data_IF_752428536261
#
_entry.id   IF_752428536261
#
_cell.length_a   1.000
_cell.length_b   1.000
_cell.length_c   1.000
_cell.angle_alpha   90.00
_cell.angle_beta   90.00
_cell.angle_gamma   90.00
#
_symmetry.space_group_name_H-M   'P 1'
#
loop_
_entity.id
_entity.type
_entity.pdbx_description
1 polymer ?
#
# COMPACT_ATOMS: atom_id res chain seq x y z
N UNK A 1 81.14 6.76 -12.45
CA UNK A 1 80.17 6.62 -13.02
C UNK A 1 78.93 6.23 -11.91
N UNK A 2 77.87 7.08 -11.85
CA UNK A 2 76.77 6.66 -11.23
C UNK A 2 75.61 6.46 -11.65
N UNK A 3 75.11 4.84 -11.89
CA UNK A 3 73.90 4.50 -12.90
C UNK A 3 72.65 5.13 -12.13
N UNK A 4 71.76 5.94 -12.41
CA UNK A 4 70.47 6.05 -11.77
C UNK A 4 69.36 4.98 -12.84
N UNK A 5 68.90 3.98 -12.19
CA UNK A 5 68.07 3.42 -12.06
C UNK A 5 66.42 4.06 -11.64
N UNK A 6 65.52 3.91 -12.63
CA UNK A 6 64.58 4.83 -12.46
C UNK A 6 63.66 3.67 -11.88
N UNK A 7 63.15 4.33 -10.57
CA UNK A 7 61.79 3.69 -9.85
C UNK A 7 60.60 3.69 -10.50
N UNK A 8 59.90 2.24 -11.11
CA UNK A 8 59.12 2.49 -11.51
C UNK A 8 57.76 2.30 -10.60
N UNK A 9 57.00 3.21 -10.22
CA UNK A 9 55.81 3.50 -9.26
C UNK A 9 54.55 2.82 -10.09
N UNK A 10 54.36 1.38 -9.79
CA UNK A 10 53.37 0.95 -10.12
C UNK A 10 52.10 1.57 -9.14
N UNK A 11 51.06 2.35 -9.99
CA UNK A 11 50.10 3.32 -9.34
C UNK A 11 48.77 1.83 -9.64
N UNK A 12 48.45 1.09 -8.26
CA UNK A 12 47.73 0.12 -8.81
C UNK A 12 46.06 1.22 -8.76
N UNK A 13 45.65 1.02 -9.25
CA UNK A 13 43.94 1.47 -9.53
C UNK A 13 43.29 0.70 -8.69
N UNK A 14 42.54 1.02 -8.24
CA UNK A 14 41.65 -0.12 -7.34
C UNK A 14 40.19 0.67 -7.89
N UNK A 15 39.66 -0.33 -9.02
CA UNK A 15 38.60 -0.29 -9.27
C UNK A 15 37.75 -0.36 -8.80
N UNK A 16 37.05 0.33 -7.51
CA UNK A 16 35.75 -0.25 -6.97
C UNK A 16 34.30 0.03 -8.07
N UNK A 17 33.95 -1.51 -8.16
CA UNK A 17 32.77 -1.49 -8.64
C UNK A 17 31.79 -1.33 -7.85
N UNK A 18 30.72 -0.40 -8.08
CA UNK A 18 29.40 -0.39 -7.61
C UNK A 18 28.76 -1.26 -7.62
N UNK A 19 28.52 -1.94 -6.26
CA UNK A 19 28.07 -3.34 -6.36
C UNK A 19 26.37 -2.77 -6.20
N UNK A 20 25.65 -2.71 -7.27
CA UNK A 20 24.54 -2.45 -7.53
C UNK A 20 23.60 -3.27 -6.39
N UNK A 21 22.92 -3.56 -5.40
CA UNK A 21 22.54 -4.58 -4.45
C UNK A 21 21.16 -4.34 -5.12
N UNK A 22 20.67 -5.29 -5.85
CA UNK A 22 19.25 -5.85 -6.35
C UNK A 22 18.42 -5.86 -5.59
N UNK A 23 17.88 -5.05 -4.99
CA UNK A 23 16.46 -4.87 -4.02
C UNK A 23 15.58 -6.30 -4.40
N UNK A 24 15.17 -7.01 -3.43
CA UNK A 24 14.26 -7.78 -3.29
C UNK A 24 12.89 -7.19 -3.33
N UNK A 25 12.15 -8.12 -4.15
CA UNK A 25 11.06 -8.02 -4.59
C UNK A 25 10.25 -7.72 -3.11
N UNK A 26 8.89 -6.87 -3.21
CA UNK A 26 8.01 -6.41 -2.19
C UNK A 26 7.80 -7.55 -1.63
N UNK A 27 6.90 -8.14 -0.41
CA UNK A 27 5.90 -9.11 -0.04
C UNK A 27 4.59 -9.01 -0.70
N UNK A 28 3.99 -10.16 -0.45
CA UNK A 28 2.36 -9.83 -0.82
C UNK A 28 2.16 -8.45 0.36
N UNK A 29 2.16 -8.71 1.60
CA UNK A 29 2.02 -7.70 2.58
C UNK A 29 2.25 -6.37 2.62
N UNK A 30 3.57 -5.74 2.29
CA UNK A 30 4.04 -4.80 1.61
C UNK A 30 3.94 -4.32 0.35
N UNK A 31 3.53 -5.27 -1.00
CA UNK A 31 3.15 -4.59 -1.85
C UNK A 31 1.26 -4.19 -1.48
N UNK A 32 0.22 -4.57 -1.41
CA UNK A 32 -1.03 -4.38 -0.85
C UNK A 32 -0.91 -3.22 0.39
N UNK A 33 0.29 -3.32 1.27
CA UNK A 33 0.04 -1.88 1.87
C UNK A 33 -0.01 -0.80 1.27
N UNK A 34 1.15 -0.58 0.23
CA UNK A 34 1.60 0.62 -0.57
C UNK A 34 0.09 0.67 -1.59
N UNK A 35 -0.60 -0.18 -1.97
CA UNK A 35 -1.28 -0.08 -2.65
C UNK A 35 -2.56 0.55 -1.79
N UNK A 36 -2.85 0.60 -0.88
CA UNK A 36 -4.14 0.38 0.62
C UNK A 36 -3.18 2.07 0.77
N UNK A 37 -2.26 2.50 0.79
CA UNK A 37 -1.84 3.73 1.14
C UNK A 37 -1.94 4.74 -0.10
N UNK A 38 -1.19 4.28 -1.00
CA UNK A 38 -2.04 5.20 -2.14
C UNK A 38 -3.28 5.24 -2.48
N UNK A 39 -4.30 4.73 -2.34
CA UNK A 39 -5.90 4.71 -2.29
C UNK A 39 -6.32 5.71 -1.40
N UNK A 40 -5.98 5.58 -0.21
CA UNK A 40 -6.32 6.05 1.21
C UNK A 40 -6.95 7.68 0.81
N UNK A 41 -6.04 8.22 0.51
CA UNK A 41 -5.87 9.74 0.04
C UNK A 41 -7.22 10.39 -0.75
N UNK A 42 -7.61 9.47 -1.54
CA UNK A 42 -8.77 9.45 -2.46
C UNK A 42 -10.28 9.94 -0.97
N UNK A 43 -10.41 8.66 -0.06
CA UNK A 43 -10.91 8.86 0.60
C UNK A 43 -10.96 9.93 1.60
N UNK A 44 -10.07 10.39 2.03
CA UNK A 44 -9.64 11.22 3.05
C UNK A 44 -9.79 12.62 1.93
N UNK A 45 -9.70 12.77 0.94
CA UNK A 45 -10.37 13.91 0.13
C UNK A 45 -11.53 13.98 -0.11
N UNK A 46 -12.70 12.80 -0.28
CA UNK A 46 -13.99 12.87 -0.45
C UNK A 46 -13.83 12.45 -2.04
N UNK A 47 -12.78 12.27 -2.64
CA UNK A 47 -13.01 11.98 -3.75
C UNK A 47 -13.51 10.13 -3.92
N UNK A 48 -14.94 10.03 -3.29
CA UNK A 48 -15.65 8.82 -3.44
C UNK A 48 -15.93 8.16 -5.00
N UNK A 49 -16.03 8.76 -5.79
CA UNK A 49 -16.58 8.18 -7.40
C UNK A 49 -14.88 7.70 -7.80
N UNK A 50 -13.70 9.02 -7.84
CA UNK A 50 -11.96 8.26 -7.99
C UNK A 50 -11.78 7.12 -7.10
N UNK A 51 -12.13 7.23 -5.85
CA UNK A 51 -11.86 5.69 -4.99
C UNK A 51 -12.54 4.61 -5.56
N UNK A 52 -14.07 4.94 -5.93
CA UNK A 52 -14.59 3.62 -6.32
C UNK A 52 -14.34 3.15 -7.81
N UNK A 53 -13.33 3.98 -8.60
CA UNK A 53 -13.02 3.40 -9.71
C UNK A 53 -11.51 2.96 -9.77
N UNK A 54 -10.89 2.91 -8.69
CA UNK A 54 -9.95 2.31 -8.49
C UNK A 54 -10.07 1.16 -7.77
N UNK A 55 -11.25 0.38 -6.82
CA UNK A 55 -11.59 -0.68 -6.70
C UNK A 55 -11.58 -1.77 -7.37
N UNK A 56 -11.39 -3.32 -6.71
CA UNK A 56 -11.19 -4.21 -7.66
C UNK A 56 -12.88 -4.11 -8.30
N UNK A 57 -12.80 -4.76 -10.08
CA UNK A 57 -13.57 -4.20 -10.58
C UNK A 57 -14.80 -5.28 -10.79
N UNK A 58 -15.00 -6.78 -10.07
CA UNK A 58 -15.76 -7.43 -9.00
C UNK A 58 -16.37 -6.93 -8.11
N UNK A 59 -15.71 -6.24 -7.38
CA UNK A 59 -16.29 -5.64 -6.24
C UNK A 59 -16.78 -4.80 -6.55
N UNK A 60 -15.97 -3.60 -7.19
CA UNK A 60 -16.79 -2.08 -7.59
C UNK A 60 -18.10 -2.27 -7.98
N UNK A 61 -18.30 -3.54 -9.47
CA UNK A 61 -19.51 -3.91 -9.89
C UNK A 61 -20.97 -4.10 -8.51
N UNK A 62 -20.71 -5.30 -7.95
CA UNK A 62 -21.42 -5.65 -6.60
C UNK A 62 -21.81 -4.57 -6.09
N UNK A 63 -20.74 -3.76 -5.52
CA UNK A 63 -21.38 -2.58 -4.50
C UNK A 63 -21.98 -1.58 -5.26
N UNK A 64 -21.90 -1.01 -6.26
CA UNK A 64 -22.15 -0.12 -7.29
C UNK A 64 -21.17 1.50 -7.20
N UNK A 65 -21.26 2.11 -7.51
CA UNK A 65 -20.61 3.64 -7.57
C UNK A 65 -21.46 4.42 -6.31
N UNK A 66 -22.67 4.87 -6.95
CA UNK A 66 -24.14 5.27 -5.87
C UNK A 66 -23.64 4.78 -4.20
N UNK A 67 -23.63 3.64 -4.27
CA UNK A 67 -23.77 2.71 -2.83
C UNK A 67 -22.76 3.44 -1.97
N UNK A 68 -21.58 3.03 -3.07
CA UNK A 68 -20.51 3.24 -2.32
C UNK A 68 -20.15 4.72 -2.31
N UNK A 69 -20.29 5.66 -2.86
CA UNK A 69 -20.04 7.11 -2.49
C UNK A 69 -21.13 7.81 -1.15
N UNK A 70 -22.50 6.84 -1.13
CA UNK A 70 -23.39 7.01 0.22
C UNK A 70 -22.68 6.42 1.35
N UNK A 71 -21.76 5.23 1.33
CA UNK A 71 -21.40 4.41 2.69
C UNK A 71 -19.93 5.22 3.12
N UNK A 72 -19.19 5.51 1.81
CA UNK A 72 -18.32 6.84 2.74
C UNK A 72 -18.42 7.67 3.47
N UNK A 73 -19.60 8.16 2.41
CA UNK A 73 -20.11 9.42 3.33
C UNK A 73 -20.31 9.47 4.53
N UNK A 74 -21.25 8.35 4.67
CA UNK A 74 -21.85 8.27 6.49
C UNK A 74 -20.66 7.55 6.98
N UNK A 75 -20.03 6.83 6.83
CA UNK A 75 -18.65 6.30 7.53
C UNK A 75 -17.88 7.65 7.99
N UNK A 76 -17.52 8.86 7.04
CA UNK A 76 -16.41 10.01 7.36
C UNK A 76 -17.46 11.27 7.98
N UNK A 77 -18.78 11.31 8.17
CA UNK A 77 -19.38 11.96 8.90
C UNK A 77 -19.51 11.67 10.24
N UNK A 78 -19.17 9.99 10.77
CA UNK A 78 -19.69 9.91 11.82
C UNK A 78 -18.33 9.68 12.37
N UNK A 79 -17.06 9.61 11.94
CA UNK A 79 -15.64 9.85 12.38
C UNK A 79 -15.40 11.03 12.36
N UNK A 80 -15.63 11.73 11.85
CA UNK A 80 -14.74 13.41 10.66
C UNK A 80 -13.83 13.24 10.45
N UNK A 81 -12.70 14.27 9.94
CA UNK A 81 -11.90 14.42 9.63
C UNK A 81 -10.53 13.65 10.20
N UNK A 82 -9.81 12.70 9.09
CA UNK A 82 -8.38 12.13 9.61
C UNK A 82 -7.54 13.22 10.26
N UNK A 83 -6.90 12.94 11.72
CA UNK A 83 -5.63 13.43 11.88
C UNK A 83 -4.37 13.17 11.76
N UNK A 84 -4.28 11.77 12.30
CA UNK A 84 -3.24 10.93 12.16
C UNK A 84 -3.65 9.33 11.58
N UNK A 85 -2.26 8.66 10.97
CA UNK A 85 -3.04 7.31 10.65
C UNK A 85 -1.19 6.66 10.43
N UNK A 86 -1.88 5.68 11.43
CA UNK A 86 -0.02 4.68 11.89
C UNK A 86 -0.41 3.24 11.17
N UNK A 87 0.41 3.05 10.49
CA UNK A 87 0.49 1.44 9.65
C UNK A 87 0.46 0.56 11.43
N UNK A 88 -0.55 -0.44 11.19
CA UNK A 88 -0.94 -1.50 12.49
C UNK A 88 -0.27 -3.14 11.58
N UNK A 89 -0.48 -3.25 11.00
CA UNK A 89 -0.56 -4.67 10.19
C UNK A 89 -0.71 -5.12 8.99
N UNK A 90 -0.56 -5.93 8.48
CA UNK A 90 -0.86 -6.46 6.96
C UNK A 90 -0.75 -7.99 7.08
N UNK A 91 -1.54 -8.86 6.79
CA UNK A 91 -2.10 -10.20 6.68
C UNK A 91 -2.29 -10.62 5.56
N UNK A 92 -1.91 -11.79 4.81
CA UNK A 92 -1.90 -12.48 3.76
C UNK A 92 -2.96 -13.74 3.84
N UNK A 93 -3.93 -13.92 3.05
CA UNK A 93 -4.51 -15.06 3.24
C UNK A 93 -5.22 -15.57 1.81
N UNK A 94 -5.02 -16.76 1.68
CA UNK A 94 -5.68 -17.54 0.30
C UNK A 94 -7.56 -17.30 0.69
N UNK A 95 -8.13 -17.10 1.72
CA UNK A 95 -9.38 -17.25 2.82
C UNK A 95 -9.84 -16.52 3.10
N UNK A 96 -10.79 -15.63 2.61
CA UNK A 96 -11.57 -14.35 3.16
C UNK A 96 -13.14 -14.51 3.61
N UNK A 97 -13.32 -14.70 4.66
CA UNK A 97 -14.97 -15.60 5.05
C UNK A 97 -15.60 -14.61 4.42
N UNK A 98 -16.67 -15.37 3.73
CA UNK A 98 -17.75 -14.64 2.65
C UNK A 98 -17.33 -13.67 1.24
N UNK A 99 -15.60 -14.15 1.35
CA UNK A 99 -15.69 -13.55 -0.14
C UNK A 99 -15.01 -14.66 -1.04
N UNK A 100 -14.96 -14.07 -2.49
CA UNK A 100 -14.96 -15.11 -3.57
C UNK A 100 -13.38 -15.29 -3.01
N UNK A 101 -13.37 -16.85 -3.95
CA UNK A 101 -11.73 -17.12 -3.96
C UNK A 101 -10.64 -16.53 -4.58
N UNK A 102 -9.86 -15.89 -3.61
CA UNK A 102 -8.86 -15.41 -4.40
C UNK A 102 -7.26 -15.35 -3.12
N UNK A 103 -6.75 -14.14 -3.45
CA UNK A 103 -5.65 -13.68 -2.70
C UNK A 103 -5.93 -12.41 -2.19
N UNK A 104 -5.93 -12.66 -0.49
CA UNK A 104 -6.17 -11.39 0.05
C UNK A 104 -5.09 -10.95 0.89
N UNK A 105 -5.20 -9.71 1.13
CA UNK A 105 -4.46 -9.35 2.38
C UNK A 105 -5.40 -8.04 2.78
N UNK A 106 -5.09 -8.66 4.08
CA UNK A 106 -5.90 -6.85 5.45
C UNK A 106 -4.95 -5.70 5.95
N UNK A 107 -5.44 -4.86 5.62
CA UNK A 107 -3.58 -3.81 5.91
C UNK A 107 -5.14 -3.31 6.98
N UNK A 108 -4.49 -3.00 8.17
CA UNK A 108 -4.90 -2.42 9.40
C UNK A 108 -4.46 -1.02 9.65
N UNK A 109 -4.41 -0.12 10.09
CA UNK A 109 -4.07 1.50 10.60
C UNK A 109 -4.75 1.85 11.62
N UNK A 110 -3.64 2.00 12.93
CA UNK A 110 -4.40 2.89 13.90
C UNK A 110 -4.52 4.46 13.86
N UNK A 111 -5.66 4.97 13.71
CA UNK A 111 -5.80 5.85 12.89
C UNK A 111 -6.83 7.12 14.34
N UNK A 112 -6.51 8.06 13.79
CA UNK A 112 -7.14 9.24 15.11
C UNK A 112 -8.12 10.09 14.14
N UNK A 113 -9.03 10.02 14.17
CA UNK A 113 -10.26 11.41 13.51
C UNK A 113 -10.65 12.40 14.46
N UNK A 114 -11.45 13.43 13.97
CA UNK A 114 -12.07 14.51 15.08
C UNK A 114 -12.63 13.82 15.89
N UNK A 115 -13.93 12.59 15.58
CA UNK A 115 -14.96 12.88 16.31
C UNK A 115 -14.61 10.96 17.22
N UNK A 116 -13.74 10.17 16.13
CA UNK A 116 -13.02 9.04 16.71
C UNK A 116 -11.70 9.06 17.29
N UNK A 117 -11.41 9.01 18.16
CA UNK A 117 -9.99 9.33 18.49
C UNK A 117 -9.23 7.88 18.41
N UNK A 118 -9.49 7.24 18.49
CA UNK A 118 -9.06 5.66 18.98
C UNK A 118 -9.91 4.60 17.87
N UNK A 119 -9.33 4.83 16.79
CA UNK A 119 -10.34 3.79 15.31
C UNK A 119 -9.17 3.24 14.56
N UNK A 120 -9.91 1.57 14.36
CA UNK A 120 -9.26 1.16 13.30
C UNK A 120 -9.49 1.03 12.27
N UNK A 121 -8.95 1.93 11.04
CA UNK A 121 -9.21 1.31 9.83
C UNK A 121 -8.54 0.16 9.11
N UNK A 122 -9.94 -0.42 8.53
CA UNK A 122 -9.47 -2.20 7.76
C UNK A 122 -9.45 -1.71 6.15
N UNK A 123 -8.59 -1.84 5.70
CA UNK A 123 -8.47 -2.11 3.57
C UNK A 123 -8.43 -3.66 3.92
N UNK A 124 -9.09 -3.82 3.11
CA UNK A 124 -8.76 -5.46 2.29
C UNK A 124 -8.46 -5.08 0.95
N UNK A 125 -7.52 -5.81 0.48
CA UNK A 125 -7.16 -6.06 -0.54
C UNK A 125 -7.67 -7.28 -1.31
N UNK A 126 -7.60 -7.29 -2.46
CA UNK A 126 -7.54 -9.00 -3.95
C UNK A 126 -6.26 -8.36 -4.70
N UNK A 127 -5.70 -9.66 -4.89
CA UNK A 127 -4.64 -9.79 -5.90
C UNK A 127 -5.46 -9.79 -7.61
N UNK A 128 -5.37 -9.14 -8.72
CA UNK A 128 -6.04 -8.95 -9.43
C UNK A 128 -5.54 -9.88 -10.34
N UNK A 129 -6.02 -9.77 -11.41
CA UNK A 129 -5.42 -10.72 -12.63
C UNK A 129 -4.24 -10.39 -12.95
N UNK A 130 -4.30 -8.96 -13.09
CA UNK A 130 -3.32 -8.08 -13.77
C UNK A 130 -2.06 -8.18 -12.68
N UNK A 131 -2.07 -8.77 -11.48
CA UNK A 131 -1.00 -9.10 -10.77
C UNK A 131 -0.92 -8.08 -9.75
N UNK A 132 -1.48 -6.62 -9.88
CA UNK A 132 -1.84 -5.72 -8.94
C UNK A 132 -2.93 -6.04 -7.91
N UNK A 133 -2.75 -5.06 -6.34
CA UNK A 133 -3.41 -5.19 -5.20
C UNK A 133 -4.49 -4.53 -5.79
N UNK A 134 -5.57 -4.30 -5.31
CA UNK A 134 -6.40 -3.54 -5.33
C UNK A 134 -7.78 -3.68 -4.11
N UNK A 135 -8.30 -2.68 -4.15
CA UNK A 135 -9.06 -2.66 -2.69
C UNK A 135 -10.77 -3.44 -2.85
N UNK A 136 -10.98 -3.75 -2.22
CA UNK A 136 -12.12 -5.10 -2.10
C UNK A 136 -13.16 -4.65 -1.05
N UNK A 137 -12.54 -3.79 -0.15
CA UNK A 137 -13.35 -3.52 0.90
C UNK A 137 -12.57 -2.54 2.12
N UNK A 138 -13.39 -1.36 2.50
CA UNK A 138 -13.23 -0.97 3.39
C UNK A 138 -14.01 -0.28 4.42
N UNK A 139 -13.08 -0.42 6.37
CA UNK A 139 -13.99 -0.27 7.35
C UNK A 139 -13.23 0.31 8.50
N UNK A 140 -14.01 1.32 9.33
CA UNK A 140 -13.61 2.04 10.26
C UNK A 140 -14.68 1.72 11.13
N UNK A 141 -13.74 1.01 12.26
CA UNK A 141 -14.24 0.28 13.60
C UNK A 141 -13.39 1.24 15.05
#
# INVERSE_FOLDING_TARGET
MTKLFPLLAVVLALFSTPHFALAAAPTNEQAARAAAEEWLPLIDAGQYPESWQKLDPAFAKKVGKKKWASSMTEIRQRVGKLQSRKFNSAEYSKELPGAPEGEYVVVQFESKFEKKPAATEKVILILGRDLLWHVAGYAVK
#
